data_IF_230012223540
#
_entry.id   IF_230012223540
#
_cell.length_a   1.000
_cell.length_b   1.000
_cell.length_c   1.000
_cell.angle_alpha   90.00
_cell.angle_beta   90.00
_cell.angle_gamma   90.00
#
_symmetry.space_group_name_H-M   'P 1'
#
loop_
_entity.id
_entity.type
_entity.pdbx_description
1 polymer ?
#
# COMPACT_ATOMS: atom_id res chain seq x y z
N UNK A 1 32.09 -12.74 19.42
CA UNK A 1 31.71 -12.15 18.32
C UNK A 1 30.75 -12.06 18.13
N UNK A 2 29.82 -12.06 18.90
CA UNK A 2 28.36 -12.67 18.31
C UNK A 2 27.23 -11.60 18.89
N UNK A 3 27.59 -10.46 19.34
CA UNK A 3 26.83 -9.48 19.55
C UNK A 3 26.52 -8.38 18.77
N UNK A 4 27.43 -8.15 17.91
CA UNK A 4 27.60 -7.04 16.78
C UNK A 4 26.68 -7.17 15.35
N UNK A 5 26.19 -8.59 15.57
CA UNK A 5 25.41 -9.07 14.11
C UNK A 5 23.79 -9.01 14.56
N UNK A 6 23.64 -9.06 16.02
CA UNK A 6 22.20 -8.99 16.44
C UNK A 6 21.67 -7.48 16.58
N UNK A 7 22.98 -6.44 16.82
CA UNK A 7 22.58 -5.06 17.17
C UNK A 7 22.11 -4.43 15.64
N UNK A 8 23.20 -5.33 14.37
CA UNK A 8 22.91 -4.57 13.26
C UNK A 8 21.66 -4.96 12.39
N UNK A 9 20.86 -5.83 12.72
CA UNK A 9 19.42 -6.19 11.91
C UNK A 9 18.40 -5.00 12.68
N UNK A 10 18.44 -4.30 13.59
CA UNK A 10 17.64 -3.37 14.18
C UNK A 10 17.53 -2.12 13.51
N UNK A 11 19.27 -1.82 12.69
CA UNK A 11 19.29 -0.51 12.20
C UNK A 11 19.94 -1.07 10.46
N UNK A 12 19.50 -2.28 9.88
CA UNK A 12 20.31 -2.69 9.04
C UNK A 12 18.40 -2.45 8.27
N UNK A 13 17.51 -2.54 8.56
CA UNK A 13 15.81 -2.43 8.13
C UNK A 13 15.90 -2.01 7.03
N UNK A 14 16.10 -0.62 7.50
CA UNK A 14 15.71 0.93 6.77
C UNK A 14 16.30 0.67 5.17
N UNK A 15 17.78 0.24 5.06
CA UNK A 15 18.52 0.33 3.64
C UNK A 15 17.97 -0.99 3.16
N UNK A 16 17.49 -2.13 3.70
CA UNK A 16 16.55 -3.11 2.99
C UNK A 16 15.38 -3.19 2.65
N UNK A 17 14.42 -1.99 2.96
CA UNK A 17 13.24 -1.85 3.00
C UNK A 17 13.52 -0.44 1.55
N UNK A 18 14.04 0.28 1.63
CA UNK A 18 14.51 1.20 0.61
C UNK A 18 14.84 0.37 -0.85
N UNK A 19 16.09 -0.37 -0.47
CA UNK A 19 16.00 -1.93 -2.11
C UNK A 19 15.10 -2.57 -2.32
N UNK A 20 14.06 -2.68 -1.40
CA UNK A 20 13.16 -3.68 -2.04
C UNK A 20 12.49 -2.93 -2.87
N UNK A 21 11.79 -1.48 -2.55
CA UNK A 21 11.10 -0.62 -3.24
C UNK A 21 11.76 -0.58 -4.34
N UNK A 22 12.74 -0.64 -4.97
CA UNK A 22 13.48 -0.07 -5.83
C UNK A 22 13.24 -1.17 -7.59
N UNK A 23 12.06 -1.37 -7.46
CA UNK A 23 11.49 -2.11 -9.46
C UNK A 23 9.91 -1.37 -9.56
N UNK A 24 10.03 -0.77 -10.14
CA UNK A 24 8.73 0.66 -10.81
C UNK A 24 7.70 0.28 -10.54
N UNK A 25 7.32 -1.70 -11.01
CA UNK A 25 5.78 -2.27 -11.31
C UNK A 25 5.91 -2.13 -9.79
N UNK A 26 7.05 -2.97 -8.43
CA UNK A 26 6.78 -3.46 -7.50
C UNK A 26 6.33 -2.36 -6.55
N UNK A 27 7.02 -1.07 -6.55
CA UNK A 27 6.93 -0.14 -5.84
C UNK A 27 5.23 0.14 -5.94
N UNK A 28 4.62 0.38 -7.20
CA UNK A 28 2.97 1.26 -7.35
C UNK A 28 2.38 0.11 -6.17
N UNK A 29 2.92 -1.75 -6.79
CA UNK A 29 2.25 -2.50 -5.84
C UNK A 29 2.11 -2.41 -4.29
N UNK A 30 3.15 -2.06 -3.72
CA UNK A 30 3.62 -1.71 -2.16
C UNK A 30 2.84 -0.35 -2.07
N UNK A 31 2.72 0.48 -2.46
CA UNK A 31 1.91 1.57 -2.57
C UNK A 31 0.65 1.77 -2.26
N UNK A 32 0.04 0.46 -3.26
CA UNK A 32 -1.17 -0.02 -3.20
C UNK A 32 -1.85 -0.41 -2.01
N UNK A 33 -0.94 -1.44 -1.68
CA UNK A 33 -1.32 -2.01 -0.32
C UNK A 33 -1.39 -1.46 0.68
N UNK A 34 -0.20 -0.57 0.93
CA UNK A 34 -0.04 0.29 2.06
C UNK A 34 -1.45 1.24 2.29
N UNK A 35 -1.32 1.86 0.98
CA UNK A 35 -2.96 2.93 1.13
C UNK A 35 -4.13 1.83 1.50
N UNK A 36 -4.60 0.78 0.57
CA UNK A 36 -5.75 -0.01 1.16
C UNK A 36 -5.59 0.20 2.83
N UNK A 37 -4.51 -0.59 2.97
CA UNK A 37 -4.31 -0.79 4.58
C UNK A 37 -4.44 -0.01 5.28
N UNK A 38 -4.13 1.51 5.40
CA UNK A 38 -4.26 2.67 6.07
C UNK A 38 -6.05 3.42 6.04
N UNK A 39 -6.33 2.73 4.24
CA UNK A 39 -7.92 3.39 4.47
C UNK A 39 -8.75 2.61 5.25
N UNK A 40 -8.53 1.29 4.84
CA UNK A 40 -9.47 0.01 5.84
C UNK A 40 -9.07 0.40 7.12
N UNK A 41 -8.15 1.24 7.57
CA UNK A 41 -8.16 1.22 9.07
C UNK A 41 -8.62 2.11 9.55
N UNK A 42 -9.11 3.10 8.48
CA UNK A 42 -9.68 4.64 8.40
C UNK A 42 -11.21 4.62 9.04
N UNK A 43 -11.68 5.37 10.24
CA UNK A 43 -12.69 5.15 11.13
C UNK A 43 -13.71 5.96 9.79
N UNK A 44 -13.28 7.15 9.39
CA UNK A 44 -13.89 8.11 7.63
C UNK A 44 -12.94 8.24 7.13
N UNK A 45 -13.63 8.60 6.01
CA UNK A 45 -13.11 8.55 4.67
C UNK A 45 -11.97 9.51 4.66
N UNK A 46 -10.79 9.53 4.14
CA UNK A 46 -9.50 11.15 4.46
C UNK A 46 -8.86 11.33 2.95
N UNK A 47 -8.36 12.63 3.28
CA UNK A 47 -8.16 13.14 1.72
C UNK A 47 -6.43 12.33 1.23
N UNK A 48 -6.34 12.71 0.25
CA UNK A 48 -5.03 11.70 -0.44
C UNK A 48 -3.81 12.17 0.49
N UNK A 49 -4.01 13.40 0.37
CA UNK A 49 -2.81 14.49 1.57
C UNK A 49 -2.85 13.94 2.87
N UNK A 50 -4.06 13.45 3.54
CA UNK A 50 -4.20 13.17 4.92
C UNK A 50 -3.83 11.56 4.73
N UNK A 51 -3.96 10.53 4.17
CA UNK A 51 -3.01 9.43 3.70
C UNK A 51 -1.46 9.46 3.90
N UNK A 52 -1.36 10.02 2.68
CA UNK A 52 0.15 10.51 2.53
C UNK A 52 0.70 10.68 4.08
N UNK A 53 0.62 11.88 4.49
CA UNK A 53 1.31 11.98 5.79
C UNK A 53 1.54 10.81 7.25
N UNK A 54 0.25 10.38 6.88
CA UNK A 54 -0.16 9.25 8.00
C UNK A 54 0.83 8.20 7.71
N UNK A 55 0.83 7.28 6.10
CA UNK A 55 1.87 6.90 5.56
C UNK A 55 3.14 6.50 5.79
N UNK A 56 3.75 8.19 5.88
CA UNK A 56 5.25 9.07 6.12
C UNK A 56 5.32 8.90 7.28
N UNK A 57 4.10 9.35 8.23
CA UNK A 57 4.45 9.74 9.94
C UNK A 57 4.78 8.10 10.12
N UNK A 58 4.38 7.16 9.96
CA UNK A 58 4.05 5.91 10.29
C UNK A 58 5.56 5.31 9.67
N UNK A 59 6.43 5.80 8.69
CA UNK A 59 7.75 4.95 8.23
C UNK A 59 8.63 5.87 9.35
N UNK A 60 8.34 7.17 9.41
CA UNK A 60 9.37 7.81 10.21
C UNK A 60 9.31 6.81 11.50
N UNK A 61 8.46 6.97 12.46
CA UNK A 61 8.48 6.52 13.21
C UNK A 61 8.38 5.20 13.83
N UNK A 62 8.25 4.31 13.05
CA UNK A 62 8.29 2.84 13.38
C UNK A 62 9.89 2.28 12.47
N UNK A 63 10.49 2.94 11.18
CA UNK A 63 11.53 2.47 10.65
C UNK A 63 12.81 3.89 10.70
N UNK A 64 12.29 4.92 10.89
CA UNK A 64 13.14 6.05 10.94
C UNK A 64 13.68 6.23 9.91
N UNK A 65 12.75 6.42 8.91
CA UNK A 65 13.21 6.34 7.14
C UNK A 65 12.25 7.39 6.88
N UNK A 66 13.24 8.88 6.39
CA UNK A 66 12.58 9.54 5.37
C UNK A 66 11.96 8.85 4.05
N UNK A 67 10.58 8.76 3.94
CA UNK A 67 10.40 8.61 2.62
C UNK A 67 9.60 9.62 2.10
N UNK A 68 8.92 10.07 0.90
CA UNK A 68 8.33 10.25 0.16
C UNK A 68 7.37 9.59 -0.81
N UNK A 69 6.20 9.36 -0.23
CA UNK A 69 4.99 8.54 -0.75
C UNK A 69 4.43 9.21 -1.66
N UNK A 70 4.19 8.55 -3.03
CA UNK A 70 3.37 8.81 -3.98
C UNK A 70 1.86 8.18 -3.41
N UNK A 71 1.06 8.45 -2.88
CA UNK A 71 -0.69 8.01 -2.94
C UNK A 71 -0.92 8.09 -4.04
N UNK A 72 -0.96 9.12 -5.19
CA UNK A 72 -1.53 9.12 -6.71
C UNK A 72 -1.90 8.04 -7.35
N UNK A 73 -0.76 7.25 -7.80
CA UNK A 73 -1.12 6.50 -8.30
C UNK A 73 -1.20 4.92 -7.72
N UNK A 74 -1.33 4.60 -6.30
CA UNK A 74 -2.26 3.94 -5.39
C UNK A 74 -3.62 4.01 -4.76
N UNK A 75 -3.75 5.18 -4.97
CA UNK A 75 -5.41 5.86 -5.09
C UNK A 75 -6.16 5.57 -6.64
N UNK A 76 -6.07 6.02 -7.32
CA UNK A 76 -5.50 5.49 -8.76
C UNK A 76 -6.06 4.34 -9.09
N UNK A 77 -5.32 3.52 -8.90
CA UNK A 77 -5.11 2.06 -9.18
C UNK A 77 -6.01 1.28 -7.86
N UNK A 78 -6.25 1.59 -6.63
CA UNK A 78 -7.12 1.26 -6.14
C UNK A 78 -8.71 1.42 -6.86
N UNK A 79 -8.87 2.55 -7.22
CA UNK A 79 -10.33 2.81 -7.83
C UNK A 79 -10.65 2.80 -9.05
N UNK A 80 -9.34 1.76 -10.21
CA UNK A 80 -9.64 1.46 -11.03
C UNK A 80 -10.19 -0.01 -11.05
N UNK A 81 -9.25 -0.58 -10.15
CA UNK A 81 -9.86 -1.94 -9.58
C UNK A 81 -10.66 -1.94 -9.01
N UNK A 82 -11.58 -1.20 -8.62
CA UNK A 82 -13.44 -1.35 -7.87
C UNK A 82 -12.91 -1.20 -6.41
N UNK A 83 -11.83 -0.92 -5.55
CA UNK A 83 -11.16 -1.15 -4.03
C UNK A 83 -11.69 0.30 -3.64
N UNK A 84 -10.94 0.88 -4.28
CA UNK A 84 -11.11 2.77 -3.41
C UNK A 84 -12.20 3.57 -4.25
N UNK A 85 -12.96 4.51 -3.34
CA UNK A 85 -13.99 5.13 -3.57
C UNK A 85 -13.70 6.23 -3.59
N UNK A 86 -14.08 7.39 -3.79
CA UNK A 86 -13.51 8.78 -3.87
C UNK A 86 -14.66 9.48 -3.74
N UNK A 87 -14.95 10.22 -2.82
CA UNK A 87 -16.11 11.36 -2.99
C UNK A 87 -15.62 12.61 -2.40
N UNK A 88 -15.76 13.55 -2.97
CA UNK A 88 -15.32 15.03 -2.55
C UNK A 88 -14.20 15.05 -2.46
N UNK A 89 -13.35 14.58 -3.23
CA UNK A 89 -11.74 14.74 -2.47
C UNK A 89 -11.69 13.86 -0.96
N UNK A 90 -12.70 12.83 -0.75
CA UNK A 90 -12.03 12.12 0.29
C UNK A 90 -12.15 10.50 -0.13
N UNK A 91 -11.33 9.96 0.30
CA UNK A 91 -10.94 8.78 -0.05
C UNK A 91 -11.13 7.21 1.02
N UNK A 92 -11.70 6.34 0.77
CA UNK A 92 -12.05 5.30 1.29
C UNK A 92 -12.20 3.77 0.58
N UNK A 93 -12.22 2.52 1.52
CA UNK A 93 -12.19 1.50 0.74
C UNK A 93 -12.80 0.58 0.77
N UNK A 94 -13.65 -0.90 -0.22
CA UNK A 94 -14.54 -1.46 0.44
C UNK A 94 -13.54 -2.06 1.42
N UNK A 95 -14.63 -3.24 2.75
CA UNK A 95 -13.99 -3.79 3.19
C UNK A 95 -13.08 -4.80 2.53
N UNK A 96 -12.35 -4.87 4.06
CA UNK A 96 -11.41 -6.51 3.75
C UNK A 96 -12.27 -7.76 2.51
N UNK A 97 -13.47 -8.54 3.03
CA UNK A 97 -13.56 -9.60 2.88
C UNK A 97 -14.65 -9.09 1.69
N UNK A 98 -14.62 -8.32 1.25
CA UNK A 98 -15.93 -7.77 -0.09
C UNK A 98 -14.63 -7.64 -0.82
N UNK A 99 -12.86 -6.95 -0.50
CA UNK A 99 -11.83 -6.91 -1.13
C UNK A 99 -11.04 -7.93 -1.97
N UNK A 100 -11.54 -9.09 -1.25
CA UNK A 100 -10.73 -10.38 -1.39
C UNK A 100 -11.63 -10.88 -2.61
N UNK A 101 -13.35 -10.90 -2.60
CA UNK A 101 -14.24 -11.28 -3.55
C UNK A 101 -14.35 -10.76 -4.71
N UNK A 102 -14.02 -9.43 -4.45
CA UNK A 102 -13.47 -8.31 -5.83
C UNK A 102 -12.15 -8.76 -6.86
N UNK A 103 -10.79 -8.96 -5.99
CA UNK A 103 -10.19 -9.74 -6.37
C UNK A 103 -9.88 -10.61 -7.16
N UNK A 104 -10.20 -11.43 -6.47
CA UNK A 104 -10.79 -12.80 -7.33
C UNK A 104 -11.58 -12.93 -8.91
N UNK A 105 -12.65 -12.04 -8.12
CA UNK A 105 -13.52 -11.91 -9.76
C UNK A 105 -12.98 -11.37 -11.05
N UNK A 106 -11.83 -10.24 -10.71
CA UNK A 106 -11.30 -9.70 -11.34
C UNK A 106 -9.85 -11.13 -11.93
N UNK A 107 -9.48 -11.79 -11.08
CA UNK A 107 -8.50 -12.45 -12.00
C UNK A 107 -9.44 -13.92 -12.51
N UNK A 108 -10.08 -14.15 -12.47
CA UNK A 108 -11.22 -14.87 -13.00
C UNK A 108 -11.50 -14.61 -14.13
N UNK A 109 -11.80 -12.96 -14.71
CA UNK A 109 -11.78 -12.04 -15.41
C UNK A 109 -10.64 -12.18 -16.86
N UNK A 110 -9.10 -12.07 -16.13
CA UNK A 110 -8.08 -11.92 -16.64
C UNK A 110 -7.79 -13.10 -17.46
N UNK A 111 -7.83 -14.17 -17.27
CA UNK A 111 -7.58 -15.75 -17.30
C UNK A 111 -9.10 -16.28 -18.27
N UNK A 112 -9.05 -15.60 -19.64
CA UNK A 112 -10.58 -16.41 -20.42
C UNK A 112 -9.71 -17.77 -20.98
N UNK A 113 -9.82 -18.67 -19.81
CA UNK A 113 -9.38 -20.59 -20.12
C UNK A 113 -10.84 -20.78 -21.16
N UNK A 114 -11.63 -20.45 -21.01
CA UNK A 114 -12.68 -20.98 -21.33
C UNK A 114 -13.19 -20.71 -22.94
N UNK A 115 -12.49 -19.72 -23.43
CA UNK A 115 -12.82 -19.58 -25.16
C UNK A 115 -12.36 -20.81 -25.85
N UNK A 116 -13.77 -21.72 -25.99
CA UNK A 116 -13.98 -22.92 -26.36
C UNK A 116 -13.98 -22.28 -28.05
#
# INVERSE_FOLDING_TARGET
LSDSLYFKNLGNNSGAFYSLLNSSEEEVLKETILAYAFLDRSQNPITAEELDDQIESWFMTKFQTNLDFDVKDALDKLKNIGLGIETNGKWEVIALDKALVKIDELWDTVFEYNQK
#
